data_IF_343774009961
#
_entry.id   IF_343774009961
#
_cell.length_a   1.000
_cell.length_b   1.000
_cell.length_c   1.000
_cell.angle_alpha   90.00
_cell.angle_beta   90.00
_cell.angle_gamma   90.00
#
_symmetry.space_group_name_H-M   'P 1'
#
loop_
_entity.id
_entity.type
_entity.pdbx_description
1 polymer ?
#
# COMPACT_ATOMS: atom_id res chain seq x y z
N UNK A 1 4.84 25.54 8.68
CA UNK A 1 4.79 24.41 9.73
C UNK A 1 5.58 23.53 10.08
N UNK A 2 5.74 23.38 11.25
CA UNK A 2 7.07 22.51 11.59
C UNK A 2 7.09 20.93 11.17
N UNK A 3 8.18 20.57 11.02
CA UNK A 3 8.32 19.48 10.09
C UNK A 3 8.69 17.80 11.20
N UNK A 4 8.28 16.98 10.91
CA UNK A 4 9.10 16.07 11.57
C UNK A 4 9.16 14.86 11.01
N UNK A 5 10.70 14.09 11.04
CA UNK A 5 11.22 12.76 10.41
C UNK A 5 10.61 11.96 11.66
N UNK A 6 10.07 10.88 11.10
CA UNK A 6 9.79 9.27 12.33
C UNK A 6 10.20 8.36 11.46
N UNK A 7 11.97 7.67 12.38
CA UNK A 7 12.18 6.13 12.01
C UNK A 7 10.98 5.47 12.16
N UNK A 8 10.15 4.53 11.35
CA UNK A 8 9.59 3.47 11.42
C UNK A 8 10.34 2.06 11.01
N UNK A 9 11.34 2.35 10.49
CA UNK A 9 11.84 1.09 9.39
C UNK A 9 11.48 -0.29 10.17
N UNK A 10 12.00 -0.67 11.76
CA UNK A 10 11.56 -1.65 12.85
C UNK A 10 10.29 -2.86 12.61
N UNK A 11 9.39 -1.19 12.01
CA UNK A 11 7.72 -1.77 12.53
C UNK A 11 7.49 -2.32 11.24
N UNK A 12 7.57 -1.43 10.26
CA UNK A 12 7.47 -1.48 8.99
C UNK A 12 7.91 -2.81 8.14
N UNK A 13 8.97 -3.30 8.92
CA UNK A 13 9.83 -4.25 8.51
C UNK A 13 9.11 -5.39 8.86
N UNK A 14 8.71 -5.40 10.24
CA UNK A 14 7.92 -6.37 10.55
C UNK A 14 6.44 -6.66 10.02
N UNK A 15 5.93 -5.49 10.26
CA UNK A 15 4.46 -5.70 10.04
C UNK A 15 3.97 -5.70 8.23
N UNK A 16 4.75 -5.66 7.86
CA UNK A 16 4.44 -5.08 6.09
C UNK A 16 5.32 -6.16 5.88
N UNK A 17 6.69 -5.91 5.54
CA UNK A 17 7.68 -6.76 4.69
C UNK A 17 8.22 -8.22 5.07
N UNK A 18 7.57 -8.19 5.98
CA UNK A 18 7.71 -9.64 6.62
C UNK A 18 6.59 -10.64 6.35
N UNK A 19 5.65 -10.08 5.98
CA UNK A 19 4.05 -10.32 6.27
C UNK A 19 3.94 -10.67 4.53
N UNK A 20 4.10 -9.53 4.06
CA UNK A 20 4.58 -9.77 2.28
C UNK A 20 4.98 -10.68 1.67
N UNK A 21 6.20 -11.31 2.57
CA UNK A 21 7.31 -12.64 2.16
C UNK A 21 6.44 -13.91 2.45
N UNK A 22 5.93 -13.61 3.94
CA UNK A 22 5.03 -15.13 4.27
C UNK A 22 3.88 -15.26 3.52
N UNK A 23 3.13 -14.11 2.83
CA UNK A 23 2.29 -14.69 2.21
C UNK A 23 2.67 -15.26 0.66
N UNK A 24 3.99 -14.27 -0.06
CA UNK A 24 4.27 -15.00 -1.34
C UNK A 24 4.80 -16.83 -0.82
N UNK A 25 5.16 -16.83 0.09
CA UNK A 25 5.83 -18.20 0.17
C UNK A 25 4.68 -19.25 0.75
N UNK A 26 3.62 -18.45 0.83
CA UNK A 26 2.22 -19.71 1.26
C UNK A 26 1.66 -18.92 -0.33
N UNK A 27 1.93 -18.88 -1.07
CA UNK A 27 1.36 -19.28 -2.48
C UNK A 27 -0.06 -18.14 -2.83
N UNK A 28 -0.16 -17.17 -1.87
CA UNK A 28 -0.95 -15.96 -2.30
C UNK A 28 -0.42 -14.77 -2.42
N UNK A 29 -1.45 -13.69 -3.55
CA UNK A 29 -0.85 -12.36 -3.69
C UNK A 29 -1.07 -11.34 -2.80
N UNK A 30 -0.32 -10.75 -1.30
CA UNK A 30 -0.67 -9.74 -0.75
C UNK A 30 -0.88 -8.20 -1.14
N UNK A 31 -1.98 -7.53 -0.35
CA UNK A 31 -1.87 -6.44 -1.04
C UNK A 31 -1.16 -5.49 0.03
N UNK A 32 0.31 -5.04 0.21
CA UNK A 32 0.87 -4.49 1.32
C UNK A 32 0.43 -3.05 1.83
N UNK A 33 -0.32 -2.47 0.82
CA UNK A 33 -0.65 -1.22 1.14
C UNK A 33 -1.93 -0.85 2.18
N UNK A 34 -2.74 -2.36 1.75
CA UNK A 34 -3.64 -2.07 3.37
C UNK A 34 -3.40 -2.88 4.78
N UNK A 35 -2.42 -3.36 4.44
CA UNK A 35 -1.93 -3.49 5.83
C UNK A 35 -0.89 -2.74 6.21
N UNK A 36 0.17 -2.31 5.42
CA UNK A 36 0.58 -0.64 5.97
C UNK A 36 -0.23 0.35 6.67
N UNK A 37 -1.54 0.28 5.66
CA UNK A 37 -2.65 1.48 6.55
C UNK A 37 -2.57 0.75 7.87
N UNK A 38 -3.63 -0.76 8.03
CA UNK A 38 -3.61 -1.01 8.62
C UNK A 38 -3.14 -1.16 10.24
N UNK A 39 -1.72 -1.62 10.01
CA UNK A 39 -0.73 -1.93 11.13
C UNK A 39 0.32 -0.64 12.02
N UNK A 40 0.43 0.11 10.40
CA UNK A 40 1.97 0.82 10.54
C UNK A 40 1.16 2.29 10.33
N UNK A 41 1.14 2.82 9.36
CA UNK A 41 0.63 4.25 9.20
C UNK A 41 -0.09 4.79 9.94
N UNK A 42 -1.36 4.23 10.21
CA UNK A 42 -2.05 5.13 10.99
C UNK A 42 -2.24 5.08 12.25
N UNK A 43 -1.61 3.61 12.87
CA UNK A 43 -1.80 3.48 14.48
C UNK A 43 -0.22 4.36 14.82
N UNK A 44 0.99 4.32 14.08
CA UNK A 44 2.04 4.89 14.25
C UNK A 44 1.61 6.14 14.50
N UNK A 45 1.03 7.22 13.10
CA UNK A 45 0.83 8.38 13.06
C UNK A 45 -0.10 9.17 13.90
N UNK A 46 -1.10 8.28 14.80
CA UNK A 46 -1.87 8.64 15.55
C UNK A 46 -1.36 8.97 17.46
N UNK A 47 -0.63 7.69 17.49
CA UNK A 47 0.61 7.55 18.39
C UNK A 47 1.10 8.84 18.68
N UNK A 48 1.90 9.25 17.43
CA UNK A 48 2.80 10.75 17.15
C UNK A 48 2.05 12.20 17.45
N UNK A 49 0.86 12.17 16.83
CA UNK A 49 -0.26 12.90 16.45
C UNK A 49 -0.38 12.91 18.02
N UNK A 50 -0.91 11.81 18.98
CA UNK A 50 -1.13 12.29 20.65
C UNK A 50 -0.35 13.26 21.43
N UNK A 51 1.13 12.45 21.16
CA UNK A 51 2.14 13.64 21.51
C UNK A 51 2.30 14.85 21.24
N UNK A 52 1.67 15.17 20.43
CA UNK A 52 2.15 16.73 19.93
C UNK A 52 0.66 17.07 20.46
N UNK A 53 -0.43 16.80 21.02
CA UNK A 53 -1.34 17.35 21.12
C UNK A 53 -2.78 17.18 20.34
N UNK A 54 -2.65 16.40 19.30
CA UNK A 54 -3.39 17.03 17.95
C UNK A 54 -4.87 16.04 17.88
N UNK A 55 -5.83 17.14 17.76
CA UNK A 55 -7.25 16.35 17.65
C UNK A 55 -7.48 15.44 16.22
N UNK A 56 -6.66 15.74 15.15
CA UNK A 56 -7.09 15.48 14.09
C UNK A 56 -5.20 15.30 13.18
N UNK A 57 -5.73 14.05 12.24
CA UNK A 57 -4.74 13.60 11.49
C UNK A 57 -5.24 13.85 9.94
N UNK A 58 -4.16 14.73 9.58
CA UNK A 58 -4.46 14.58 7.81
C UNK A 58 -3.93 14.01 6.99
N UNK A 59 -3.94 13.71 5.94
CA UNK A 59 -3.93 12.58 5.12
C UNK A 59 -4.22 12.92 3.73
N UNK A 60 -3.26 12.89 2.51
CA UNK A 60 -3.68 13.03 1.27
C UNK A 60 -4.10 11.88 0.36
N UNK A 61 -5.00 11.09 0.80
CA UNK A 61 -5.94 10.00 0.47
C UNK A 61 -7.31 10.75 0.01
N UNK A 62 -7.03 9.94 -1.37
CA UNK A 62 -8.21 10.09 -2.17
C UNK A 62 -9.25 9.39 -1.71
N UNK A 63 -9.95 9.41 -0.46
CA UNK A 63 -11.45 8.91 0.53
C UNK A 63 -12.37 10.00 0.98
N UNK A 64 -12.89 9.63 1.41
CA UNK A 64 -14.11 10.77 2.48
C UNK A 64 -14.21 10.19 3.87
N UNK A 65 -13.58 10.75 4.81
CA UNK A 65 -13.36 10.41 6.09
C UNK A 65 -14.80 11.22 6.81
N UNK A 66 -15.84 11.02 7.57
CA UNK A 66 -16.91 11.63 7.94
C UNK A 66 -17.47 10.84 9.07
N UNK A 67 -17.87 11.80 9.63
CA UNK A 67 -18.11 11.11 11.30
C UNK A 67 -17.84 9.41 11.72
N UNK A 68 -16.64 9.03 11.51
CA UNK A 68 -15.79 8.11 12.03
C UNK A 68 -16.10 6.69 10.46
N UNK A 69 -16.75 7.26 9.81
CA UNK A 69 -16.66 6.34 8.62
C UNK A 69 -16.78 6.54 7.39
N UNK A 70 -15.81 5.72 6.25
CA UNK A 70 -15.42 5.73 5.12
C UNK A 70 -16.21 5.72 4.24
N UNK A 71 -16.01 6.77 3.68
CA UNK A 71 -16.71 6.44 1.77
C UNK A 71 -15.72 6.97 0.70
N UNK A 72 -16.34 6.62 -0.72
CA UNK A 72 -15.59 6.63 -1.87
C UNK A 72 -15.17 8.34 -2.09
N UNK A 73 -14.09 8.70 -2.54
CA UNK A 73 -13.67 9.47 -2.81
C UNK A 73 -14.22 10.07 -4.20
N UNK A 74 -14.38 11.47 -4.30
CA UNK A 74 -15.13 11.90 -5.28
C UNK A 74 -14.64 11.97 -6.91
N UNK A 75 -12.86 11.91 -6.65
CA UNK A 75 -12.63 11.19 -7.78
C UNK A 75 -12.42 9.64 -8.20
N UNK A 76 -13.52 8.82 -8.97
CA UNK A 76 -13.64 7.83 -8.94
C UNK A 76 -12.47 7.01 -9.71
N UNK A 77 -11.85 7.57 -10.43
CA UNK A 77 -10.59 6.95 -10.67
C UNK A 77 -9.11 7.01 -9.78
N UNK A 78 -9.51 7.84 -8.90
CA UNK A 78 -8.36 8.21 -7.93
C UNK A 78 -8.89 7.32 -6.32
N UNK A 79 -10.06 6.93 -6.49
CA UNK A 79 -10.23 6.46 -5.07
C UNK A 79 -9.11 5.45 -4.66
N UNK A 80 -9.02 5.84 -3.45
CA UNK A 80 -8.21 5.23 -2.40
C UNK A 80 -8.95 4.12 -1.07
N UNK A 81 -10.52 4.33 -0.84
CA UNK A 81 -10.97 3.68 -0.23
C UNK A 81 -10.80 2.36 0.06
N UNK A 82 -10.40 1.83 -0.85
CA UNK A 82 -10.07 -0.27 -1.07
C UNK A 82 -9.14 0.15 -0.09
N UNK A 83 -8.06 0.71 -0.32
CA UNK A 83 -6.61 0.67 0.40
C UNK A 83 -6.95 0.72 1.78
N UNK A 84 -8.11 1.42 2.75
CA UNK A 84 -8.29 2.00 4.07
C UNK A 84 -9.45 0.96 4.78
N UNK A 85 -9.76 0.00 4.62
CA UNK A 85 -10.80 -0.86 4.42
C UNK A 85 -10.24 -1.77 6.19
N UNK A 86 -8.87 -2.02 6.28
CA UNK A 86 -8.46 -2.53 7.89
C UNK A 86 -8.26 -1.23 8.52
N UNK A 87 -8.43 -0.16 8.61
CA UNK A 87 -8.15 0.70 9.66
C UNK A 87 -9.08 0.74 10.72
N UNK A 88 -8.40 1.29 12.03
CA UNK A 88 -9.40 1.18 12.85
C UNK A 88 -10.05 2.28 13.03
N UNK A 89 -11.96 2.24 13.42
CA UNK A 89 -12.62 3.10 13.39
C UNK A 89 -12.34 4.56 14.25
N UNK A 90 -11.82 4.22 15.19
CA UNK A 90 -10.86 5.34 16.26
C UNK A 90 -10.36 6.24 15.41
N UNK A 91 -9.39 6.04 14.46
CA UNK A 91 -8.58 6.65 13.31
C UNK A 91 -9.36 7.75 12.66
N UNK A 92 -10.55 6.70 11.97
CA UNK A 92 -11.69 7.49 10.62
C UNK A 92 -11.98 8.29 11.69
N UNK A 93 -12.30 8.91 13.05
CA UNK A 93 -12.58 9.55 13.91
C UNK A 93 -12.32 10.90 13.91
N UNK A 94 -11.03 10.70 13.85
CA UNK A 94 -10.14 11.42 13.88
C UNK A 94 -9.08 12.01 12.64
N UNK A 95 -9.51 11.38 11.15
CA UNK A 95 -9.02 11.23 9.75
C UNK A 95 -9.60 12.24 9.21
N UNK A 96 -8.68 13.70 8.89
CA UNK A 96 -9.30 14.34 7.55
C UNK A 96 -8.68 13.55 6.43
N UNK A 97 -9.41 14.30 5.51
CA UNK A 97 -9.26 13.45 3.83
C UNK A 97 -9.22 14.65 3.29
N UNK A 98 -8.76 16.09 2.84
CA UNK A 98 -9.15 16.85 2.66
C UNK A 98 -9.20 16.93 1.17
N UNK A 99 -8.42 16.24 0.64
CA UNK A 99 -8.38 15.95 -1.51
C UNK A 99 -9.12 14.87 -1.40
N UNK A 100 -10.16 14.12 -0.41
CA UNK A 100 -11.28 13.43 -0.93
C UNK A 100 -12.76 14.10 -1.81
N UNK A 101 -12.71 15.33 -1.32
CA UNK A 101 -13.76 15.84 -2.10
C UNK A 101 -13.10 16.37 -3.40
N UNK A 102 -11.77 16.78 -3.71
CA UNK A 102 -11.48 17.03 -5.30
C UNK A 102 -11.27 15.62 -6.22
N UNK A 103 -10.97 16.04 -7.48
CA UNK A 103 -10.80 15.43 -8.62
C UNK A 103 -9.15 15.93 -8.39
N UNK A 104 -8.20 14.59 -8.75
CA UNK A 104 -6.70 14.63 -8.93
C UNK A 104 -6.61 16.26 -10.00
N UNK A 105 -7.09 16.75 -10.71
CA UNK A 105 -7.23 17.55 -11.45
C UNK A 105 -7.21 18.69 -10.27
N UNK A 106 -8.61 18.86 -9.90
CA UNK A 106 -8.45 20.54 -8.94
C UNK A 106 -7.49 20.17 -8.01
N UNK A 107 -6.84 19.24 -7.91
CA UNK A 107 -5.71 19.19 -6.28
C UNK A 107 -4.57 19.61 -6.89
N UNK A 108 -4.35 19.21 -8.04
CA UNK A 108 -3.03 19.89 -9.03
C UNK A 108 -3.18 21.72 -8.97
N UNK A 109 -4.63 21.70 -9.43
CA UNK A 109 -4.71 23.30 -9.26
C UNK A 109 -5.08 24.27 -8.80
N UNK A 110 -5.39 23.42 -7.11
CA UNK A 110 -5.22 24.53 -5.84
C UNK A 110 -3.83 24.23 -5.49
N UNK A 111 -2.85 23.02 -5.46
CA UNK A 111 -1.30 22.94 -5.90
C UNK A 111 -0.48 24.34 -6.18
N UNK A 112 -1.00 24.51 -7.72
CA UNK A 112 -0.28 25.39 -8.28
C UNK A 112 -0.55 26.77 -7.84
N UNK A 113 -2.03 27.20 -7.23
CA UNK A 113 -2.39 28.22 -6.69
C UNK A 113 -1.85 28.63 -5.81
N UNK A 114 -1.58 27.68 -5.22
CA UNK A 114 -0.38 27.28 -3.87
C UNK A 114 1.04 27.97 -4.17
N UNK A 115 1.53 27.77 -5.48
CA UNK A 115 2.94 27.85 -5.34
C UNK A 115 3.58 26.95 -5.22
N UNK A 116 3.01 25.38 -4.71
CA UNK A 116 3.82 24.30 -4.14
C UNK A 116 4.63 23.67 -5.55
N UNK A 117 5.79 23.30 -4.81
CA UNK A 117 6.90 22.78 -5.91
C UNK A 117 6.95 21.30 -6.00
N UNK A 118 5.61 20.53 -5.46
CA UNK A 118 5.15 19.07 -5.23
C UNK A 118 3.82 19.21 -6.48
N UNK A 119 3.49 20.23 -7.16
CA UNK A 119 1.89 20.25 -8.06
C UNK A 119 2.43 19.48 -9.47
N UNK A 120 3.33 19.95 -9.73
CA UNK A 120 3.34 18.69 -11.12
C UNK A 120 4.50 17.46 -10.71
N UNK A 121 4.92 17.17 -9.73
CA UNK A 121 5.32 15.75 -9.13
C UNK A 121 4.03 14.69 -9.55
N UNK A 122 4.96 13.90 -10.47
CA UNK A 122 4.44 12.66 -10.93
C UNK A 122 3.85 11.54 -9.59
N UNK A 123 2.94 10.90 -9.58
CA UNK A 123 2.40 9.99 -8.50
C UNK A 123 3.07 8.81 -8.43
N UNK A 124 3.67 8.54 -7.26
CA UNK A 124 4.32 7.08 -6.77
C UNK A 124 3.33 6.32 -7.83
N UNK A 125 3.86 5.13 -8.38
CA UNK A 125 2.89 4.02 -9.02
C UNK A 125 4.17 2.75 -7.98
N UNK A 126 3.16 1.89 -8.09
CA UNK A 126 3.65 0.63 -7.51
C UNK A 126 4.12 0.72 -5.83
N UNK A 127 4.31 -0.88 -5.48
CA UNK A 127 4.75 -1.26 -3.88
C UNK A 127 6.15 -0.17 -3.50
N UNK A 128 5.72 0.73 -2.24
CA UNK A 128 6.46 1.51 -1.88
C UNK A 128 7.89 1.34 -1.57
N UNK A 129 8.63 -0.13 -1.16
CA UNK A 129 9.37 -0.45 -0.91
C UNK A 129 9.95 -1.58 -1.80
N UNK A 130 9.08 -1.72 -3.40
CA UNK A 130 9.78 -2.79 -4.15
C UNK A 130 10.61 -1.58 -5.11
N UNK A 131 11.59 -1.87 -5.31
CA UNK A 131 11.82 -0.69 -7.07
C UNK A 131 11.83 -1.43 -7.46
N UNK A 132 11.14 -0.60 -9.22
CA UNK A 132 11.11 -1.01 -10.40
C UNK A 132 10.32 -2.45 -10.61
N UNK A 133 8.94 -2.16 -10.44
CA UNK A 133 8.56 -3.26 -9.98
C UNK A 133 8.90 -4.63 -9.83
N UNK A 134 10.35 -4.87 -9.26
CA UNK A 134 10.78 -6.05 -9.37
C UNK A 134 10.64 -6.99 -7.62
N UNK A 135 9.10 -7.30 -7.53
CA UNK A 135 8.90 -7.94 -5.82
C UNK A 135 9.66 -8.95 -5.63
N UNK A 136 10.36 -9.85 -7.08
CA UNK A 136 10.68 -11.17 -6.98
C UNK A 136 11.97 -11.15 -6.11
N UNK A 137 12.74 -10.09 -6.23
CA UNK A 137 14.06 -9.56 -5.42
C UNK A 137 14.04 -9.49 -4.48
N UNK A 138 13.02 -8.60 -4.04
CA UNK A 138 12.48 -8.58 -2.79
C UNK A 138 12.20 -10.00 -1.44
N UNK A 139 11.66 -11.33 -2.53
CA UNK A 139 11.53 -12.80 -2.06
C UNK A 139 12.48 -13.19 -2.23
N UNK A 140 13.39 -13.17 -2.69
CA UNK A 140 14.86 -13.66 -3.26
C UNK A 140 15.59 -13.72 -1.86
N UNK A 141 15.83 -12.25 -1.91
CA UNK A 141 16.57 -11.43 -0.45
C UNK A 141 16.18 -11.93 0.96
N UNK A 142 14.60 -12.16 0.81
CA UNK A 142 14.16 -12.41 2.51
C UNK A 142 14.10 -14.34 2.33
N UNK A 143 13.49 -15.02 1.26
CA UNK A 143 13.64 -16.42 1.72
C UNK A 143 14.70 -17.62 1.31
N UNK A 144 15.44 -16.67 0.44
CA UNK A 144 16.58 -17.57 -0.10
C UNK A 144 16.15 -18.32 -2.20
N UNK A 145 17.34 -18.19 -2.90
CA UNK A 145 17.01 -18.62 -3.79
C UNK A 145 16.41 -20.35 -4.00
N UNK A 146 16.20 -21.06 -2.95
CA UNK A 146 16.30 -22.71 -2.99
C UNK A 146 14.82 -22.62 -1.96
N UNK A 147 13.83 -21.69 -1.74
CA UNK A 147 13.04 -21.47 -1.03
C UNK A 147 11.84 -21.79 -2.12
N UNK A 148 10.95 -23.27 -1.60
CA UNK A 148 9.61 -23.67 -2.15
C UNK A 148 9.04 -22.87 -3.04
N UNK A 149 8.78 -21.55 -2.87
CA UNK A 149 8.02 -20.50 -3.87
C UNK A 149 8.69 -19.48 -4.74
N UNK A 150 10.10 -20.29 -4.53
CA UNK A 150 11.15 -19.71 -6.16
C UNK A 150 11.58 -20.54 -6.81
N UNK A 151 11.10 -22.24 -6.72
CA UNK A 151 11.46 -23.21 -6.55
C UNK A 151 10.97 -23.56 -8.14
N UNK A 152 11.60 -23.75 -9.26
CA UNK A 152 10.77 -24.35 -10.61
C UNK A 152 10.17 -25.82 -10.60
N UNK A 153 8.90 -25.62 -11.18
CA UNK A 153 7.71 -26.18 -10.69
C UNK A 153 7.29 -26.77 -12.94
N UNK A 154 6.45 -27.61 -12.73
CA UNK A 154 5.55 -28.25 -13.97
C UNK A 154 4.38 -26.93 -14.51
N UNK A 155 4.35 -26.57 -15.17
CA UNK A 155 2.73 -25.67 -15.76
C UNK A 155 1.85 -27.09 -15.96
N UNK A 156 1.05 -27.07 -15.04
CA UNK A 156 -0.18 -27.93 -15.67
C UNK A 156 -1.86 -27.26 -15.99
N UNK A 157 -1.85 -27.75 -17.11
CA UNK A 157 -3.67 -27.54 -17.45
C UNK A 157 -4.39 -28.07 -16.45
N UNK A 158 -5.82 -27.28 -16.51
CA UNK A 158 -6.71 -27.74 -15.51
C UNK A 158 -6.77 -29.55 -16.14
N UNK A 159 -6.52 -30.42 -16.95
CA UNK A 159 -6.67 -31.56 -17.66
C UNK A 159 -5.37 -32.14 -17.21
N UNK A 160 -4.36 -31.86 -16.15
CA UNK A 160 -3.12 -32.21 -15.90
C UNK A 160 -1.99 -32.33 -17.20
N UNK A 161 -2.45 -31.63 -18.37
CA UNK A 161 -1.22 -32.12 -19.21
C UNK A 161 -0.23 -31.12 -18.60
N UNK A 162 0.85 -31.52 -18.43
CA UNK A 162 1.73 -30.59 -18.35
C UNK A 162 2.61 -29.82 -19.77
N UNK A 163 2.62 -28.39 -19.62
CA UNK A 163 2.40 -27.53 -20.88
C UNK A 163 3.78 -26.73 -20.79
N UNK A 164 4.73 -27.09 -19.21
CA UNK A 164 5.96 -26.18 -19.35
C UNK A 164 6.30 -26.19 -17.95
N UNK A 165 7.42 -25.14 -17.65
CA UNK A 165 7.70 -25.05 -16.32
C UNK A 165 7.62 -23.61 -15.89
N UNK A 166 7.70 -23.78 -14.55
CA UNK A 166 7.50 -22.26 -13.86
C UNK A 166 8.68 -21.80 -13.30
N UNK A 167 9.46 -20.57 -13.03
CA UNK A 167 10.45 -20.43 -12.05
C UNK A 167 9.81 -20.43 -10.75
N UNK A 168 9.01 -20.83 -10.46
CA UNK A 168 8.44 -20.86 -9.14
C UNK A 168 7.22 -19.96 -8.64
N UNK A 169 6.44 -20.39 -7.90
CA UNK A 169 5.00 -20.24 -7.83
C UNK A 169 4.54 -18.73 -7.68
N UNK A 170 5.23 -18.05 -6.95
CA UNK A 170 5.33 -16.90 -5.96
C UNK A 170 6.17 -15.45 -7.23
N UNK A 171 6.56 -16.20 -8.58
CA UNK A 171 6.06 -15.25 -9.52
C UNK A 171 5.05 -14.85 -10.36
N UNK A 172 3.53 -15.49 -9.45
CA UNK A 172 2.19 -15.46 -10.51
C UNK A 172 1.48 -15.21 -9.54
N UNK A 173 0.29 -14.74 -9.89
CA UNK A 173 -1.06 -14.55 -9.66
C UNK A 173 -1.98 -14.76 -10.22
N UNK A 174 -3.22 -15.49 -9.80
CA UNK A 174 -4.40 -15.83 -10.37
C UNK A 174 -4.90 -14.75 -11.38
N UNK A 175 -5.04 -15.20 -12.39
CA UNK A 175 -5.22 -14.04 -13.77
C UNK A 175 -4.79 -13.39 -14.71
N UNK A 176 -3.20 -13.76 -13.84
CA UNK A 176 -2.07 -13.45 -14.79
C UNK A 176 -2.30 -13.24 -16.13
N UNK A 177 -1.93 -12.53 -17.04
CA UNK A 177 -1.96 -12.83 -18.41
C UNK A 177 -0.83 -12.01 -19.14
N UNK A 178 0.41 -13.36 -19.66
CA UNK A 178 1.66 -13.07 -19.82
C UNK A 178 2.73 -12.94 -18.29
#
# INVERSE_FOLDING_TARGET
MPHYVLNLEDRFGRDVIADFVSEYARGRTPIPCVRCNSFTKFRDFLYHADALDCTYIATGHYAIARDGALFRGRDTRKDQSYFLWGIDRTVVARMLTPVGALTKRETREVARRLGLVTAEKPESVEICFVPDDDYVSVLERHLGADAPALTPGPLVTVGGEVVGEHGGFARYTVGQRR
#
